data_IF_360635029523
#
_entry.id   IF_360635029523
#
_cell.length_a   1.000
_cell.length_b   1.000
_cell.length_c   1.000
_cell.angle_alpha   90.00
_cell.angle_beta   90.00
_cell.angle_gamma   90.00
#
_symmetry.space_group_name_H-M   'P 1'
#
loop_
_entity.id
_entity.type
_entity.pdbx_description
1 polymer ?
#
# COMPACT_ATOMS: atom_id res chain seq x y z
N UNK A 1 2.99 -14.76 -7.83
CA UNK A 1 2.03 -15.52 -8.04
C UNK A 1 0.80 -15.29 -7.78
N UNK A 2 -0.06 -15.23 -9.00
CA UNK A 2 -1.29 -15.06 -9.10
C UNK A 2 -2.69 -15.57 -8.60
N UNK A 3 -3.17 -16.17 -7.64
CA UNK A 3 -3.86 -16.91 -7.26
C UNK A 3 -5.48 -16.31 -7.29
N UNK A 4 -6.31 -16.64 -7.68
CA UNK A 4 -7.78 -16.10 -7.67
C UNK A 4 -8.31 -16.34 -6.78
N UNK A 5 -9.18 -14.47 -6.23
CA UNK A 5 -9.76 -14.51 -5.04
C UNK A 5 -9.09 -14.27 -3.64
N UNK A 6 -7.55 -14.64 -3.48
CA UNK A 6 -7.13 -13.77 -3.09
C UNK A 6 -6.52 -13.09 -2.44
N UNK A 7 -6.46 -12.00 -3.48
CA UNK A 7 -6.80 -10.35 -3.71
C UNK A 7 -7.83 -9.85 -3.93
N UNK A 8 -8.77 -8.96 -3.54
CA UNK A 8 -10.36 -8.40 -4.11
C UNK A 8 -9.56 -8.07 -5.57
N UNK A 9 -8.78 -7.55 -6.26
CA UNK A 9 -7.93 -7.64 -7.58
C UNK A 9 -6.77 -7.88 -7.71
N UNK A 10 -6.87 -8.15 -8.87
CA UNK A 10 -4.98 -8.06 -9.38
C UNK A 10 -5.36 -7.99 -11.08
N UNK A 11 -4.18 -7.32 -11.17
CA UNK A 11 -4.42 -6.86 -12.96
C UNK A 11 -3.25 -7.85 -13.52
N UNK A 12 -3.12 -7.34 -14.67
CA UNK A 12 -1.85 -8.11 -15.46
C UNK A 12 -0.43 -7.54 -15.49
N UNK A 13 0.68 -8.06 -15.45
CA UNK A 13 1.64 -7.93 -15.50
C UNK A 13 2.52 -6.96 -13.78
N UNK A 14 1.86 -7.92 -12.84
CA UNK A 14 2.62 -7.02 -11.76
C UNK A 14 3.31 -8.33 -11.09
N UNK A 15 4.41 -7.69 -10.58
CA UNK A 15 5.37 -8.29 -10.11
C UNK A 15 5.11 -8.27 -8.06
N UNK A 16 5.22 -9.61 -7.78
CA UNK A 16 4.88 -9.04 -6.31
C UNK A 16 6.01 -9.78 -5.65
N UNK A 17 6.91 -9.37 -5.01
CA UNK A 17 7.78 -9.89 -4.22
C UNK A 17 7.65 -10.18 -2.70
N UNK A 18 7.11 -10.06 -2.30
CA UNK A 18 6.50 -10.35 -0.71
C UNK A 18 5.60 -11.08 -0.92
N UNK A 19 6.26 -12.28 0.29
CA UNK A 19 5.17 -13.72 0.56
C UNK A 19 4.37 -13.79 1.45
N UNK A 20 4.19 -12.15 2.31
CA UNK A 20 2.92 -12.02 3.49
C UNK A 20 2.40 -10.84 3.10
N UNK A 21 0.89 -11.01 3.18
CA UNK A 21 0.21 -9.99 2.39
C UNK A 21 -0.83 -9.38 3.60
N UNK A 22 -0.42 -9.22 4.44
CA UNK A 22 -1.32 -9.46 5.96
C UNK A 22 -2.32 -10.23 6.18
N UNK A 23 -2.81 -10.27 7.25
CA UNK A 23 -3.91 -11.33 7.44
C UNK A 23 -5.47 -11.09 6.75
N UNK A 24 -5.64 -9.88 5.64
CA UNK A 24 -7.02 -9.71 5.02
C UNK A 24 -6.59 -9.34 3.38
N UNK A 25 -5.69 -10.18 2.80
CA UNK A 25 -4.98 -9.96 1.26
C UNK A 25 -6.62 -9.54 0.33
N UNK A 26 -7.43 -10.13 0.92
CA UNK A 26 -9.13 -9.90 0.00
C UNK A 26 -9.15 -8.60 0.30
N UNK A 27 -9.15 -7.72 1.09
CA UNK A 27 -9.14 -5.99 0.86
C UNK A 27 -7.83 -4.99 0.11
N UNK A 28 -7.23 -5.89 -0.58
CA UNK A 28 -6.05 -5.72 -1.46
C UNK A 28 -6.47 -5.46 -2.71
N UNK A 29 -6.66 -4.31 -3.25
CA UNK A 29 -6.37 -4.58 -5.21
C UNK A 29 -5.20 -4.08 -5.67
N UNK A 30 -4.86 -4.17 -6.56
CA UNK A 30 -3.36 -3.98 -7.70
C UNK A 30 -4.35 -3.72 -9.05
N UNK A 31 -3.79 -2.85 -9.51
CA UNK A 31 -4.59 -2.34 -11.05
C UNK A 31 -3.06 -3.11 -12.02
N UNK A 32 -2.98 -2.98 -13.22
CA UNK A 32 -1.69 -3.54 -13.94
C UNK A 32 -0.71 -2.85 -13.59
N UNK A 33 0.39 -4.16 -14.05
CA UNK A 33 2.10 -3.17 -13.94
C UNK A 33 2.27 -2.68 -12.76
N UNK A 34 1.93 -3.55 -11.45
CA UNK A 34 2.24 -2.83 -9.99
C UNK A 34 3.41 -3.98 -9.61
N UNK A 35 4.63 -3.28 -9.54
CA UNK A 35 5.47 -4.08 -8.62
C UNK A 35 6.09 -3.67 -7.40
N UNK A 36 5.77 -4.58 -6.37
CA UNK A 36 6.22 -4.52 -5.22
C UNK A 36 7.61 -5.30 -4.69
N UNK A 37 8.71 -4.73 -4.14
CA UNK A 37 9.44 -4.88 -3.75
C UNK A 37 9.51 -5.70 -2.60
N UNK A 38 10.69 -6.12 -2.20
CA UNK A 38 10.82 -7.03 -0.99
C UNK A 38 10.65 -6.61 0.46
N UNK A 39 9.83 -7.23 1.53
CA UNK A 39 9.21 -7.06 2.67
C UNK A 39 8.19 -6.03 2.64
N UNK A 40 7.57 -5.40 1.70
CA UNK A 40 6.68 -4.48 1.70
C UNK A 40 5.54 -4.97 2.50
N UNK A 41 4.96 -3.97 3.97
CA UNK A 41 3.95 -4.54 4.53
C UNK A 41 2.89 -3.64 4.35
N UNK A 42 1.34 -4.83 4.40
CA UNK A 42 0.28 -4.28 3.70
C UNK A 42 -0.58 -4.19 5.49
N UNK A 43 -0.92 -2.99 5.79
CA UNK A 43 -1.73 -3.32 7.03
C UNK A 43 -3.23 -3.05 6.90
N UNK A 44 -4.21 -3.61 6.80
CA UNK A 44 -5.62 -3.58 6.66
C UNK A 44 -6.34 -3.02 7.75
N UNK A 45 -6.08 -3.48 8.78
CA UNK A 45 -6.73 -3.15 10.41
C UNK A 45 -5.73 -3.01 11.76
N UNK A 46 -5.82 -2.44 12.85
CA UNK A 46 -5.54 -2.16 14.00
C UNK A 46 -6.29 -3.16 15.15
N UNK A 47 -5.78 -3.28 16.20
CA UNK A 47 -5.82 -3.62 17.36
C UNK A 47 -6.17 -2.88 18.23
N UNK A 48 -6.49 -1.58 18.02
CA UNK A 48 -5.91 -0.59 19.49
C UNK A 48 -7.58 -0.69 20.12
N UNK A 49 -8.41 -1.19 19.71
CA UNK A 49 -9.56 -1.31 20.49
C UNK A 49 -9.66 -2.84 21.55
N UNK A 50 -8.81 -3.51 21.04
CA UNK A 50 -8.34 -4.31 22.05
C UNK A 50 -8.14 -3.77 23.41
N UNK A 51 -6.98 -3.02 23.09
CA UNK A 51 -6.57 -2.09 24.78
C UNK A 51 -6.94 -1.46 25.03
N UNK A 52 -7.94 -0.67 24.77
CA UNK A 52 -9.02 -0.02 24.73
C UNK A 52 -10.09 -0.68 26.02
N UNK A 53 -10.75 -1.94 25.16
CA UNK A 53 -11.34 -2.78 25.92
C UNK A 53 -10.90 -3.23 27.79
N UNK A 54 -9.54 -3.04 27.80
CA UNK A 54 -9.02 -3.91 28.94
C UNK A 54 -8.49 -2.83 29.84
N UNK A 55 -8.75 -1.37 29.35
CA UNK A 55 -8.23 -0.01 29.89
C UNK A 55 -10.03 0.15 30.90
N UNK A 56 -11.11 -0.30 30.19
CA UNK A 56 -12.26 0.23 30.86
C UNK A 56 -13.67 -0.55 30.54
N UNK A 57 -14.26 -1.24 31.02
CA UNK A 57 -15.65 -1.90 31.18
C UNK A 57 -16.75 -1.60 30.61
N UNK A 58 -16.42 0.14 30.54
CA UNK A 58 -17.79 0.82 30.46
C UNK A 58 -17.96 0.95 29.13
N UNK A 59 -16.88 0.88 27.98
CA UNK A 59 -17.72 1.29 26.50
C UNK A 59 -16.74 0.23 26.15
N UNK A 60 -17.57 0.16 24.40
CA UNK A 60 -17.29 -1.29 23.74
C UNK A 60 -16.03 -0.30 22.59
N UNK A 61 -15.18 -0.83 21.87
CA UNK A 61 -14.60 0.05 20.89
C UNK A 61 -14.49 -0.72 19.43
N UNK A 62 -14.92 0.28 18.26
CA UNK A 62 -14.81 -0.41 16.92
C UNK A 62 -13.20 -0.87 16.85
N UNK A 63 -13.29 -1.93 16.34
CA UNK A 63 -11.95 -1.93 15.32
C UNK A 63 -11.96 -1.53 14.29
N UNK A 64 -10.60 -1.36 14.15
CA UNK A 64 -10.37 -0.41 12.34
C UNK A 64 -9.80 -1.00 11.37
N UNK A 65 -10.50 -1.59 10.05
CA UNK A 65 -10.11 -1.93 9.17
C UNK A 65 -10.70 -1.36 7.98
N UNK A 66 -9.84 -1.13 6.61
CA UNK A 66 -10.28 -1.06 5.71
C UNK A 66 -9.17 -1.83 4.09
N UNK A 67 -9.81 -1.25 3.00
CA UNK A 67 -9.16 -1.36 1.98
C UNK A 67 -8.06 -0.72 1.59
N UNK A 68 -7.03 -1.34 0.82
CA UNK A 68 -5.80 -0.89 0.01
C UNK A 68 -6.07 -0.80 -1.17
N UNK A 69 -5.82 0.44 -2.12
CA UNK A 69 -6.19 0.16 -3.70
C UNK A 69 -4.82 1.20 -4.28
N UNK A 70 -4.38 0.01 -5.19
CA UNK A 70 -3.29 0.72 -5.74
C UNK A 70 -3.72 0.34 -7.28
N UNK A 71 -3.28 1.60 -7.84
CA UNK A 71 -3.75 2.29 -9.46
C UNK A 71 -2.61 1.22 -10.28
N UNK A 72 -2.99 1.66 -11.71
CA UNK A 72 -1.42 0.93 -12.17
C UNK A 72 -0.30 1.70 -12.41
N UNK A 73 0.62 0.74 -13.20
CA UNK A 73 2.08 1.57 -12.99
C UNK A 73 2.40 1.92 -11.62
N UNK A 74 2.69 1.47 -11.02
CA UNK A 74 3.44 1.70 -9.64
C UNK A 74 4.39 0.81 -9.27
N UNK A 75 5.05 1.76 -8.83
CA UNK A 75 6.34 0.82 -7.93
C UNK A 75 6.61 1.25 -6.31
N UNK A 76 6.48 0.25 -5.99
CA UNK A 76 6.62 0.40 -4.09
C UNK A 76 7.94 -0.15 -3.54
N UNK A 77 8.65 0.66 -3.39
CA UNK A 77 9.66 0.51 -2.65
C UNK A 77 10.31 -0.83 -1.70
N UNK A 78 11.09 -1.45 -1.11
CA UNK A 78 11.11 -2.30 -0.12
C UNK A 78 10.72 -1.86 1.28
N UNK A 79 10.62 -2.49 1.76
CA UNK A 79 10.13 -2.15 3.53
C UNK A 79 9.46 -0.89 3.39
N UNK A 80 8.18 -1.08 2.72
CA UNK A 80 7.54 0.30 2.90
C UNK A 80 6.37 -0.45 3.67
N UNK A 81 5.28 0.44 4.74
CA UNK A 81 4.49 -0.41 5.04
C UNK A 81 3.20 0.54 4.26
N UNK A 82 2.06 0.10 4.03
CA UNK A 82 0.91 0.69 3.47
C UNK A 82 -0.14 0.43 4.33
N UNK A 83 -0.78 1.48 4.76
CA UNK A 83 -1.73 1.34 5.83
C UNK A 83 -3.38 1.46 4.92
N UNK A 84 -4.43 0.84 5.79
CA UNK A 84 -5.75 1.13 5.27
C UNK A 84 -6.13 2.02 5.01
N UNK A 85 -7.46 1.97 4.29
CA UNK A 85 -8.00 3.25 3.96
C UNK A 85 -7.46 4.22 2.73
N UNK A 86 -6.23 3.97 1.91
CA UNK A 86 -5.18 4.38 1.48
C UNK A 86 -5.53 3.60 0.21
N UNK A 87 -5.49 4.80 -0.66
CA UNK A 87 -5.43 4.61 -2.44
C UNK A 87 -4.38 5.10 -3.10
N UNK A 88 -3.59 4.22 -3.32
CA UNK A 88 -2.25 5.12 -4.16
C UNK A 88 -2.71 5.23 -5.79
N UNK A 89 -2.44 6.48 -6.30
CA UNK A 89 -3.14 6.29 -7.71
C UNK A 89 -2.01 5.86 -8.83
N UNK A 90 -1.98 6.51 -10.06
CA UNK A 90 -1.21 5.64 -11.01
C UNK A 90 -0.19 6.45 -11.36
N UNK A 91 0.64 5.65 -11.74
CA UNK A 91 1.45 6.08 -12.79
C UNK A 91 2.48 7.06 -11.14
N UNK A 92 2.83 5.99 -10.05
CA UNK A 92 3.19 6.05 -9.12
C UNK A 92 4.24 5.44 -8.54
N UNK A 93 5.39 5.99 -7.82
CA UNK A 93 6.62 5.69 -7.61
C UNK A 93 6.85 5.91 -5.74
N UNK A 94 6.68 4.99 -5.23
CA UNK A 94 7.24 5.03 -3.59
C UNK A 94 8.32 4.76 -2.93
N UNK A 95 9.23 5.57 -2.91
CA UNK A 95 10.74 4.86 -2.06
C UNK A 95 10.48 4.44 -1.28
N UNK A 96 11.43 3.51 -1.23
CA UNK A 96 12.01 2.27 -0.09
C UNK A 96 11.89 2.81 1.50
N UNK A 97 11.25 2.02 2.20
CA UNK A 97 11.25 2.39 3.75
C UNK A 97 10.11 3.45 3.74
N UNK A 98 9.10 3.98 3.12
CA UNK A 98 8.03 4.39 3.49
C UNK A 98 6.75 4.24 3.90
N UNK A 99 6.55 5.34 5.31
CA UNK A 99 4.78 5.05 5.39
C UNK A 99 4.22 5.44 4.71
N UNK A 100 2.95 4.84 4.45
CA UNK A 100 2.29 5.41 2.95
C UNK A 100 1.18 5.61 4.20
N UNK A 101 0.23 6.39 4.59
CA UNK A 101 -1.01 6.71 5.84
C UNK A 101 -1.68 7.33 5.35
N UNK A 102 -1.28 8.18 3.75
CA UNK A 102 -2.42 8.55 2.98
C UNK A 102 -2.21 8.37 1.91
N UNK A 103 -3.88 9.17 1.37
CA UNK A 103 -3.86 8.55 -0.32
C UNK A 103 -2.43 9.20 -1.28
N UNK A 104 -1.93 8.48 -1.94
CA UNK A 104 -0.96 9.28 -2.95
C UNK A 104 -1.75 9.60 -4.47
N UNK A 105 -1.87 10.80 -5.18
CA UNK A 105 -2.03 11.04 -6.40
C UNK A 105 -1.83 10.35 -7.36
N UNK A 106 -1.49 10.62 -8.55
CA UNK A 106 -1.66 9.81 -9.59
C UNK A 106 -0.18 11.12 -10.34
N UNK A 107 0.46 10.19 -10.91
CA UNK A 107 1.98 10.85 -11.51
C UNK A 107 3.16 11.36 -10.72
N UNK A 108 3.57 11.24 -9.24
CA UNK A 108 4.18 11.50 -8.48
C UNK A 108 5.08 10.51 -8.28
N UNK A 109 6.22 10.77 -7.20
CA UNK A 109 7.39 10.08 -6.51
C UNK A 109 7.06 10.47 -5.28
N UNK A 110 6.38 9.66 -4.17
CA UNK A 110 6.39 9.88 -3.02
C UNK A 110 7.58 9.04 -2.12
N UNK A 111 7.77 9.26 -0.85
CA UNK A 111 8.65 8.83 -0.50
C UNK A 111 8.71 9.69 1.68
N UNK A 112 9.15 8.59 2.80
CA UNK A 112 9.70 9.09 3.72
C UNK A 112 8.68 8.47 4.87
N UNK A 113 8.91 9.00 6.29
CA UNK A 113 7.68 8.66 7.21
C UNK A 113 7.46 9.78 7.83
N UNK A 114 6.23 10.41 7.27
CA UNK A 114 5.56 10.21 6.92
C UNK A 114 5.74 10.30 5.16
N UNK A 115 4.92 9.45 4.44
CA UNK A 115 5.61 9.69 3.30
C UNK A 115 4.83 11.07 2.41
N UNK A 116 5.27 11.52 1.50
CA UNK A 116 5.58 12.97 1.14
C UNK A 116 5.65 12.80 -0.29
N UNK A 117 5.15 13.57 -1.58
CA UNK A 117 5.26 13.75 -2.73
C UNK A 117 6.59 14.54 -2.57
N UNK A 118 7.42 13.87 -3.36
CA UNK A 118 8.86 14.65 -3.69
C UNK A 118 9.32 14.54 -5.22
N UNK A 119 8.32 14.27 -5.93
CA UNK A 119 8.37 14.30 -7.44
C UNK A 119 7.61 14.29 -8.06
N UNK A 120 7.70 14.05 -9.37
CA UNK A 120 7.22 14.04 -10.87
C UNK A 120 7.46 12.59 -11.54
N UNK A 121 6.65 11.71 -11.63
CA UNK A 121 6.73 10.57 -12.09
C UNK A 121 7.35 10.79 -13.78
N UNK A 122 6.54 11.36 -14.29
CA UNK A 122 7.53 11.48 -15.77
C UNK A 122 8.88 11.69 -15.97
N UNK A 123 8.67 12.91 -14.92
CA UNK A 123 10.21 13.72 -15.27
C UNK A 123 11.53 12.15 -14.71
N UNK A 124 11.29 11.76 -13.94
CA UNK A 124 12.23 10.41 -13.73
C UNK A 124 11.96 9.71 -14.67
N UNK A 125 10.91 9.71 -15.27
CA UNK A 125 10.71 8.37 -16.43
C UNK A 125 11.83 9.20 -17.48
N UNK A 126 11.70 10.16 -17.65
CA UNK A 126 12.28 10.85 -18.97
C UNK A 126 13.76 10.40 -18.71
N UNK A 127 14.05 11.14 -17.64
CA UNK A 127 15.33 10.67 -17.09
C UNK A 127 15.86 9.19 -17.40
N UNK A 128 15.48 8.43 -17.46
CA UNK A 128 16.30 7.09 -17.32
C UNK A 128 15.77 6.27 -18.72
N UNK A 129 15.71 7.42 -20.04
CA UNK A 129 15.04 6.51 -21.27
C UNK A 129 17.12 6.37 -21.26
N UNK A 130 16.99 5.35 -22.47
CA UNK A 130 18.32 5.06 -23.05
C UNK A 130 18.08 5.52 -24.30
#
# INVERSE_FOLDING_TARGET
>A
MKQKNYFKHIGEHCYLQPWNFGTEPHLISFGDNVHIATNVHFVNHDIINFMFDYMSSEYKYFSRQGEIRIGNNVFIGGYSTILYDVTIGNNVIIGAGSLVNKDIPDGVIAAGVPCRVIGKFDEYMIRLRK
#
